data_IF_679215733920
#
_entry.id   IF_679215733920
#
_cell.length_a   1.000
_cell.length_b   1.000
_cell.length_c   1.000
_cell.angle_alpha   90.00
_cell.angle_beta   90.00
_cell.angle_gamma   90.00
#
_symmetry.space_group_name_H-M   'P 1'
#
loop_
_entity.id
_entity.type
_entity.pdbx_description
1 polymer ?
#
# COMPACT_ATOMS: atom_id res chain seq x y z
N UNK A 1 12.44 42.94 5.24
CA UNK A 1 11.45 43.67 4.07
C UNK A 1 10.39 43.01 3.90
N UNK A 2 9.57 43.82 3.87
CA UNK A 2 7.98 43.20 3.27
C UNK A 2 7.11 44.10 2.44
N UNK A 3 6.14 43.08 1.63
CA UNK A 3 5.43 43.54 0.54
C UNK A 3 4.39 44.31 1.40
N UNK A 4 3.99 45.81 1.29
CA UNK A 4 2.74 46.50 1.76
C UNK A 4 1.80 46.54 0.74
N UNK A 5 0.20 46.97 1.02
CA UNK A 5 -0.40 47.08 0.47
C UNK A 5 -1.05 48.68 0.68
N UNK A 6 -1.04 49.52 -0.23
CA UNK A 6 -1.50 50.99 0.19
C UNK A 6 -3.04 51.27 -1.01
N UNK A 7 -3.64 51.84 -0.26
CA UNK A 7 -4.70 52.23 -0.73
C UNK A 7 -5.00 54.16 -1.01
N UNK A 8 -5.56 54.36 -1.98
CA UNK A 8 -5.50 55.59 -2.41
C UNK A 8 -7.15 55.89 -2.90
N UNK A 9 -7.29 56.65 -2.47
CA UNK A 9 -8.90 57.64 -3.15
C UNK A 9 -8.85 58.68 -3.60
N UNK A 10 -9.08 58.78 -5.01
CA UNK A 10 -9.49 59.77 -5.90
C UNK A 10 -10.42 60.43 -5.41
N UNK A 11 -10.32 62.07 -5.93
CA UNK A 11 -11.81 62.88 -6.08
C UNK A 11 -13.42 62.15 -6.34
N UNK A 12 -12.89 61.34 -7.55
CA UNK A 12 -13.85 60.47 -7.98
C UNK A 12 -14.38 59.71 -7.29
N UNK A 13 -14.38 59.05 -6.18
CA UNK A 13 -14.47 57.95 -5.44
C UNK A 13 -14.26 56.89 -5.58
N UNK A 14 -13.65 56.89 -6.55
CA UNK A 14 -12.56 55.23 -7.07
C UNK A 14 -11.66 55.27 -6.00
N UNK A 15 -11.41 53.82 -5.48
CA UNK A 15 -10.07 53.60 -4.61
C UNK A 15 -9.14 52.67 -5.24
N UNK A 16 -7.84 52.80 -5.32
CA UNK A 16 -6.74 52.48 -6.21
C UNK A 16 -5.82 51.56 -5.13
N UNK A 17 -5.62 50.36 -5.48
CA UNK A 17 -4.68 49.79 -4.10
C UNK A 17 -3.32 49.66 -5.59
N UNK A 18 -2.45 49.60 -4.23
CA UNK A 18 -0.94 49.75 -4.85
C UNK A 18 0.02 48.54 -3.99
N UNK A 19 0.50 48.45 -4.53
CA UNK A 19 1.86 47.05 -3.87
C UNK A 19 3.76 47.68 -3.98
N UNK A 20 3.82 47.97 -3.03
CA UNK A 20 5.28 48.56 -2.16
C UNK A 20 6.07 47.36 -1.82
N UNK A 21 7.42 47.30 -2.19
CA UNK A 21 8.52 46.71 -1.00
C UNK A 21 9.09 47.88 -0.26
N UNK A 22 8.92 47.27 1.28
CA UNK A 22 9.12 48.15 2.17
C UNK A 22 10.32 47.57 3.45
N UNK A 23 11.25 48.90 3.31
CA UNK A 23 12.09 48.06 4.76
C UNK A 23 11.67 48.48 6.42
N UNK A 24 11.71 47.93 6.93
CA UNK A 24 11.69 48.66 8.63
C UNK A 24 13.08 48.50 8.89
N UNK A 25 13.28 50.29 9.41
CA UNK A 25 14.51 50.55 10.04
C UNK A 25 14.32 51.29 11.48
N UNK A 26 15.04 52.33 12.44
CA UNK A 26 15.39 52.77 13.05
C UNK A 26 15.78 53.73 13.00
N UNK A 27 15.35 55.22 12.78
CA UNK A 27 16.12 56.33 12.86
C UNK A 27 16.99 56.38 14.01
N UNK A 28 18.01 57.71 13.87
CA UNK A 28 18.90 58.03 15.13
C UNK A 28 18.23 58.46 16.57
N UNK A 29 17.05 58.63 16.35
CA UNK A 29 16.07 58.64 17.21
C UNK A 29 15.62 57.53 18.00
N UNK A 30 15.78 56.08 17.35
CA UNK A 30 15.52 54.82 17.81
C UNK A 30 13.86 54.24 17.38
N UNK A 31 12.73 55.26 16.88
CA UNK A 31 11.88 55.02 16.38
C UNK A 31 11.88 54.28 15.26
N UNK A 32 10.93 53.41 15.62
CA UNK A 32 10.86 52.35 13.96
C UNK A 32 9.85 53.39 12.82
N UNK A 33 11.27 53.85 11.72
CA UNK A 33 10.28 53.69 10.31
C UNK A 33 10.28 53.02 9.23
N UNK A 34 9.50 53.16 8.68
CA UNK A 34 9.82 52.42 6.76
C UNK A 34 9.91 53.09 5.60
N UNK A 35 11.04 52.63 5.02
CA UNK A 35 11.10 53.27 3.94
C UNK A 35 10.72 52.62 2.84
N UNK A 36 10.42 53.10 1.48
CA UNK A 36 10.20 52.27 0.33
C UNK A 36 11.38 51.98 -0.51
N UNK A 37 11.36 50.84 -0.65
CA UNK A 37 12.19 50.30 -1.28
C UNK A 37 12.14 50.22 -3.01
N UNK A 38 10.96 49.99 -3.62
CA UNK A 38 10.32 49.44 -4.81
C UNK A 38 8.74 49.95 -4.61
N UNK A 39 8.33 50.59 -5.79
CA UNK A 39 6.68 50.58 -6.28
C UNK A 39 6.51 49.34 -7.51
N UNK A 40 5.63 48.38 -7.30
CA UNK A 40 5.17 47.36 -8.14
C UNK A 40 4.15 47.94 -8.99
N UNK A 41 3.55 48.97 -8.57
CA UNK A 41 1.92 49.42 -8.93
C UNK A 41 1.06 49.19 -9.02
N UNK A 42 -0.03 48.79 -9.25
CA UNK A 42 -1.46 48.38 -9.36
C UNK A 42 -1.34 47.31 -8.52
N UNK A 43 -2.20 46.62 -7.80
CA UNK A 43 -2.22 44.96 -7.26
C UNK A 43 -2.53 43.99 -8.19
N UNK A 44 -3.19 44.60 -9.11
CA UNK A 44 -4.10 43.98 -9.80
C UNK A 44 -3.36 43.39 -10.69
N UNK A 45 -2.48 44.48 -11.18
CA UNK A 45 -1.86 44.23 -12.21
C UNK A 45 -0.32 43.74 -12.21
N UNK A 46 0.24 43.50 -10.70
CA UNK A 46 1.35 43.26 -9.85
C UNK A 46 0.89 41.64 -9.52
N UNK A 47 -0.47 41.47 -9.25
CA UNK A 47 -0.58 40.01 -9.03
C UNK A 47 -0.86 39.17 -10.45
N UNK A 48 -0.96 39.77 -11.29
CA UNK A 48 -1.31 38.77 -12.62
C UNK A 48 -0.20 38.60 -13.20
N UNK A 49 0.83 39.59 -13.07
CA UNK A 49 2.47 39.72 -14.22
C UNK A 49 3.50 39.41 -13.74
N UNK A 50 3.61 39.79 -12.37
CA UNK A 50 5.18 39.69 -12.00
C UNK A 50 4.86 38.85 -10.58
N UNK A 51 3.99 38.99 -9.13
CA UNK A 51 4.08 38.46 -8.39
C UNK A 51 4.79 36.38 -8.16
N UNK A 52 4.06 35.81 -8.82
CA UNK A 52 4.25 34.39 -9.48
C UNK A 52 6.27 34.17 -9.64
N UNK A 53 6.55 35.45 -10.85
CA UNK A 53 7.93 35.06 -10.81
C UNK A 53 8.53 35.78 -10.14
N UNK A 54 8.94 37.02 -9.17
CA UNK A 54 9.24 37.63 -7.87
C UNK A 54 9.56 35.97 -6.84
N UNK A 55 7.68 35.37 -6.72
CA UNK A 55 8.38 34.58 -5.73
C UNK A 55 9.32 33.21 -6.33
N UNK A 56 9.28 32.76 -7.61
CA UNK A 56 9.88 31.43 -8.27
C UNK A 56 11.40 32.36 -8.44
N UNK A 57 11.32 33.34 -8.27
CA UNK A 57 12.43 33.83 -8.26
C UNK A 57 13.87 33.64 -7.24
N UNK A 58 12.49 34.28 -6.26
CA UNK A 58 13.45 33.74 -4.52
C UNK A 58 13.64 32.92 -4.37
N UNK A 59 12.55 31.90 -4.70
CA UNK A 59 12.59 30.15 -4.10
C UNK A 59 13.56 29.76 -5.05
N UNK A 60 14.00 30.06 -6.09
CA UNK A 60 15.10 29.19 -6.36
C UNK A 60 16.57 30.02 -6.46
N UNK A 61 16.40 30.98 -5.61
CA UNK A 61 17.45 31.58 -5.19
C UNK A 61 18.43 30.98 -3.95
N UNK A 62 17.27 30.70 -3.01
CA UNK A 62 17.14 29.67 -1.98
C UNK A 62 17.14 28.41 -2.01
N UNK A 63 17.00 27.54 -3.83
CA UNK A 63 17.24 26.32 -3.80
C UNK A 63 15.78 25.50 -3.38
N UNK A 64 14.66 26.25 -2.88
CA UNK A 64 13.23 25.83 -2.88
C UNK A 64 12.36 25.88 -3.82
N UNK A 65 11.74 25.20 -4.28
CA UNK A 65 10.45 25.12 -5.33
C UNK A 65 8.90 25.86 -4.67
N UNK A 66 8.41 26.46 -5.78
CA UNK A 66 7.55 26.78 -5.43
C UNK A 66 6.21 25.71 -5.46
N UNK A 67 5.92 25.41 -4.72
CA UNK A 67 4.82 24.15 -5.22
C UNK A 67 2.99 24.93 -4.88
N UNK A 68 2.88 25.47 -5.60
CA UNK A 68 1.36 26.47 -5.80
C UNK A 68 0.42 25.46 -6.61
N UNK A 69 0.72 24.46 -7.41
CA UNK A 69 -0.03 23.50 -8.02
C UNK A 69 -0.56 22.10 -7.50
N UNK A 70 -0.10 21.97 -6.18
CA UNK A 70 -0.65 20.84 -5.44
C UNK A 70 -2.26 21.09 -5.43
N UNK A 71 -2.94 20.29 -6.95
CA UNK A 71 -4.33 20.48 -6.92
C UNK A 71 -4.66 19.46 -5.80
N UNK A 72 -5.94 20.84 -5.04
CA UNK A 72 -6.51 19.70 -3.69
C UNK A 72 -7.37 18.65 -3.79
N UNK A 73 -6.32 17.49 -4.03
CA UNK A 73 -6.95 16.18 -4.54
C UNK A 73 -8.24 15.73 -3.49
N UNK A 74 -9.55 16.19 -3.75
CA UNK A 74 -10.65 15.84 -2.92
C UNK A 74 -10.52 14.15 -2.40
N UNK A 75 -9.72 13.24 -2.83
CA UNK A 75 -9.63 11.82 -2.45
C UNK A 75 -8.42 11.25 -3.84
N UNK A 76 -7.38 10.78 -2.94
CA UNK A 76 -6.23 9.84 -3.34
C UNK A 76 -6.76 8.21 -3.40
N UNK A 77 -6.28 7.63 -3.72
CA UNK A 77 -5.96 6.55 -3.66
C UNK A 77 -5.10 5.75 -3.70
N UNK A 78 -4.55 4.43 -2.18
CA UNK A 78 -3.70 4.28 -1.57
C UNK A 78 -2.59 3.58 -3.10
N UNK A 79 -1.58 3.43 -3.48
CA UNK A 79 -0.52 2.86 -4.53
C UNK A 79 0.73 2.54 -4.17
N UNK A 80 1.38 3.21 -3.36
CA UNK A 80 2.74 2.91 -3.18
C UNK A 80 3.07 1.73 -2.73
N UNK A 81 2.29 1.24 -1.56
CA UNK A 81 2.54 -0.04 -1.16
C UNK A 81 2.19 -1.24 -2.44
N UNK A 82 1.51 -0.92 -2.62
CA UNK A 82 1.03 -2.00 -3.97
C UNK A 82 1.80 -2.22 -4.83
N UNK A 83 2.36 -0.80 -5.47
CA UNK A 83 3.29 -0.98 -6.32
C UNK A 83 3.93 -1.67 -6.36
N UNK A 84 5.06 -1.71 -4.92
CA UNK A 84 6.11 -2.59 -4.64
C UNK A 84 5.57 -4.13 -3.95
N UNK A 85 4.70 -4.12 -3.60
CA UNK A 85 4.33 -5.60 -4.09
C UNK A 85 3.73 -6.48 -5.10
N UNK A 86 3.14 -5.79 -6.01
CA UNK A 86 2.89 -6.28 -7.53
C UNK A 86 4.33 -6.47 -8.13
N UNK A 87 5.08 -5.55 -8.11
CA UNK A 87 6.17 -5.16 -8.49
C UNK A 87 7.30 -7.21 -8.31
N UNK A 88 7.38 -7.24 -7.04
CA UNK A 88 7.39 -8.55 -5.92
C UNK A 88 6.77 -10.14 -6.75
N UNK A 89 5.23 -9.84 -6.40
CA UNK A 89 4.87 -11.19 -7.65
C UNK A 89 5.06 -11.15 -9.15
N UNK A 90 5.27 -9.87 -9.36
CA UNK A 90 5.63 -10.36 -11.24
C UNK A 90 6.98 -10.89 -11.36
N UNK A 91 8.11 -10.23 -10.45
CA UNK A 91 9.44 -10.91 -10.68
C UNK A 91 9.49 -12.56 -10.13
N UNK A 92 8.95 -12.60 -9.33
CA UNK A 92 8.48 -14.11 -8.45
C UNK A 92 7.59 -15.28 -9.63
N UNK A 93 7.06 -14.46 -10.55
CA UNK A 93 6.27 -14.97 -11.86
C UNK A 93 5.37 -15.85 -11.62
N UNK A 94 4.59 -15.62 -10.43
CA UNK A 94 3.34 -16.27 -9.12
C UNK A 94 2.02 -16.33 -10.36
N UNK A 95 2.30 -15.18 -10.71
CA UNK A 95 0.90 -15.17 -11.83
C UNK A 95 0.92 -15.58 -13.18
N UNK A 96 1.43 -15.77 -13.56
CA UNK A 96 2.34 -16.35 -14.92
C UNK A 96 1.95 -18.11 -15.04
N UNK A 97 2.16 -18.84 -13.59
CA UNK A 97 2.22 -19.85 -13.41
C UNK A 97 0.43 -20.16 -13.00
N UNK A 98 -0.13 -19.28 -12.77
CA UNK A 98 -1.55 -19.34 -11.83
C UNK A 98 -2.22 -19.48 -13.56
N UNK A 99 -1.94 -18.46 -14.58
CA UNK A 99 -2.82 -18.46 -15.66
C UNK A 99 -2.40 -19.66 -16.65
N UNK A 100 -1.49 -20.11 -16.70
CA UNK A 100 -1.02 -21.44 -17.03
C UNK A 100 -2.08 -22.68 -16.73
N UNK A 101 -2.30 -22.90 -15.09
CA UNK A 101 -2.82 -23.70 -14.43
C UNK A 101 -4.53 -23.14 -14.88
N UNK A 102 -4.83 -22.18 -15.00
CA UNK A 102 -5.69 -21.95 -15.05
C UNK A 102 -6.46 -21.94 -16.66
N UNK A 103 -5.68 -21.96 -17.62
CA UNK A 103 -6.01 -21.84 -19.08
C UNK A 103 -6.05 -23.78 -19.56
N UNK A 104 -4.72 -24.53 -19.14
CA UNK A 104 -4.68 -25.68 -18.90
C UNK A 104 -5.69 -26.75 -17.99
N UNK A 105 -5.96 -26.43 -17.09
CA UNK A 105 -6.97 -27.51 -16.20
C UNK A 105 -7.71 -26.99 -15.68
N UNK A 106 -8.41 -26.08 -15.75
CA UNK A 106 -9.79 -25.93 -15.23
C UNK A 106 -10.31 -24.98 -16.52
N UNK A 107 -11.63 -24.73 -15.88
CA UNK A 107 -13.29 -23.96 -16.81
C UNK A 107 -13.38 -23.28 -16.16
N UNK A 108 -12.14 -22.23 -15.42
CA UNK A 108 -12.99 -21.17 -14.80
C UNK A 108 -12.85 -19.93 -15.64
N UNK A 109 -14.03 -19.22 -15.36
CA UNK A 109 -14.16 -18.54 -16.48
C UNK A 109 -14.12 -16.86 -16.10
N UNK A 110 -13.94 -16.63 -14.66
CA UNK A 110 -14.03 -15.63 -14.01
C UNK A 110 -12.25 -14.85 -14.06
N UNK A 111 -11.84 -13.77 -14.18
CA UNK A 111 -10.46 -13.26 -13.59
C UNK A 111 -9.73 -13.36 -12.23
N UNK A 112 -9.16 -15.24 -12.53
CA UNK A 112 -8.85 -15.68 -11.13
C UNK A 112 -7.70 -14.73 -10.95
N UNK A 113 -6.42 -14.83 -11.51
CA UNK A 113 -5.63 -13.74 -11.24
C UNK A 113 -5.59 -12.78 -10.50
N UNK A 114 -6.73 -11.69 -11.18
CA UNK A 114 -7.23 -10.87 -10.47
C UNK A 114 -7.88 -10.95 -9.08
N UNK A 115 -8.77 -12.08 -8.45
CA UNK A 115 -8.87 -12.41 -7.34
C UNK A 115 -7.77 -12.51 -6.40
N UNK A 116 -7.15 -13.75 -7.00
CA UNK A 116 -5.30 -13.72 -6.08
C UNK A 116 -4.37 -12.64 -5.80
N UNK A 117 -4.51 -11.61 -6.58
CA UNK A 117 -3.87 -10.95 -6.34
C UNK A 117 -4.77 -9.60 -5.75
N UNK A 118 -5.90 -9.66 -5.50
CA UNK A 118 -6.45 -8.81 -4.63
C UNK A 118 -6.76 -9.77 -2.90
N UNK A 119 -6.48 -10.74 -3.01
CA UNK A 119 -6.33 -11.52 -1.54
C UNK A 119 -5.13 -11.41 -1.28
N UNK A 120 -4.13 -11.65 -1.96
CA UNK A 120 -2.98 -11.36 -1.63
C UNK A 120 -2.52 -9.33 -1.15
N UNK A 121 -2.95 -8.53 -1.75
CA UNK A 121 -2.72 -7.68 -1.39
C UNK A 121 -3.10 -6.94 -0.40
N UNK A 122 -4.23 -7.48 -0.54
CA UNK A 122 -4.68 -6.93 1.03
C UNK A 122 -4.64 -7.59 2.32
N UNK A 123 -4.22 -9.07 1.94
CA UNK A 123 -3.31 -10.00 3.54
C UNK A 123 -2.40 -8.81 3.82
N UNK A 124 -1.61 -8.45 2.74
CA UNK A 124 -0.16 -7.65 3.45
C UNK A 124 -0.46 -6.03 3.69
N UNK A 125 -1.85 -5.36 2.77
CA UNK A 125 -1.36 -4.35 3.08
C UNK A 125 -2.67 -3.82 4.45
N UNK A 126 -3.49 -4.54 4.35
CA UNK A 126 -4.89 -4.39 5.03
C UNK A 126 -5.56 -5.76 5.89
N UNK A 127 -4.91 -6.33 6.32
CA UNK A 127 -5.29 -8.15 6.72
C UNK A 127 -6.47 -7.91 7.20
N UNK A 128 -7.86 -8.41 6.35
CA UNK A 128 -8.91 -8.08 6.78
C UNK A 128 -9.89 -9.27 6.33
N UNK A 129 -11.27 -9.68 6.77
CA UNK A 129 -12.22 -9.96 6.41
C UNK A 129 -12.21 -10.10 4.56
N UNK A 130 -12.54 -11.27 3.82
CA UNK A 130 -12.37 -11.05 2.22
C UNK A 130 -13.97 -10.54 2.08
N UNK A 131 -14.82 -10.50 3.02
CA UNK A 131 -16.01 -9.15 2.74
C UNK A 131 -15.65 -7.66 2.50
N UNK A 132 -14.74 -7.60 3.73
CA UNK A 132 -14.47 -6.38 3.70
C UNK A 132 -13.34 -5.41 2.98
N UNK A 133 -12.29 -6.80 2.84
CA UNK A 133 -11.40 -6.52 1.16
C UNK A 133 -12.31 -5.89 0.08
N UNK A 134 -13.54 -6.31 0.01
CA UNK A 134 -14.60 -5.71 -0.79
C UNK A 134 -14.42 -4.10 -0.65
N UNK A 135 -14.61 -3.70 0.17
CA UNK A 135 -14.79 -1.71 0.53
C UNK A 135 -13.49 -1.52 0.50
N UNK A 136 -12.13 -2.35 0.80
CA UNK A 136 -11.02 -1.85 0.88
C UNK A 136 -10.29 -1.80 -0.88
N UNK A 137 -11.09 -2.57 -1.78
CA UNK A 137 -10.40 -1.97 -2.88
C UNK A 137 -11.18 -1.01 -3.50
N UNK A 138 -11.76 0.06 -2.96
CA UNK A 138 -12.40 1.36 -3.21
C UNK A 138 -11.70 2.60 -2.73
N UNK A 139 -10.60 1.85 -1.84
CA UNK A 139 -9.68 2.86 -1.28
C UNK A 139 -8.35 2.88 -1.57
N UNK A 140 -7.99 1.57 -2.82
CA UNK A 140 -6.74 1.42 -3.02
C UNK A 140 -7.20 1.57 -4.97
N UNK A 141 -5.52 2.07 -5.50
CA UNK A 141 -5.07 1.61 -6.54
C UNK A 141 -4.64 0.31 -7.17
N UNK A 142 -5.51 -0.89 -7.96
CA UNK A 142 -4.32 -1.74 -8.61
C UNK A 142 -4.09 -1.39 -9.41
N UNK A 143 -2.96 -0.92 -10.54
CA UNK A 143 -3.01 -1.25 -11.74
C UNK A 143 -2.65 -2.86 -11.85
N UNK A 144 -3.46 -2.91 -13.43
CA UNK A 144 -4.05 -4.10 -14.03
C UNK A 144 -5.34 -4.63 -13.76
N UNK A 145 -5.92 -4.42 -12.43
CA UNK A 145 -6.85 -5.23 -11.97
C UNK A 145 -8.43 -4.10 -12.27
N UNK A 146 -9.17 -4.68 -12.95
CA UNK A 146 -10.55 -4.17 -12.62
C UNK A 146 -11.22 -4.49 -11.49
N UNK A 147 -11.46 -3.51 -10.33
CA UNK A 147 -11.51 -4.30 -9.15
C UNK A 147 -13.10 -4.10 -9.34
N UNK A 148 -13.82 -3.24 -10.06
CA UNK A 148 -15.39 -3.91 -9.98
C UNK A 148 -15.89 -5.45 -10.76
N UNK A 149 -14.83 -5.90 -11.07
CA UNK A 149 -15.16 -7.54 -11.36
C UNK A 149 -14.79 -8.01 -9.93
N UNK A 150 -14.20 -7.96 -9.30
CA UNK A 150 -13.77 -8.69 -7.88
C UNK A 150 -15.03 -9.10 -6.70
N UNK A 151 -15.52 -10.29 -6.76
CA UNK A 151 -16.85 -10.54 -5.76
C UNK A 151 -16.19 -11.61 -4.90
N UNK A 152 -16.92 -11.50 -3.72
CA UNK A 152 -17.06 -12.33 -2.45
C UNK A 152 -16.99 -13.94 -2.84
N UNK A 153 -17.73 -13.98 -3.97
CA UNK A 153 -17.71 -15.93 -4.28
C UNK A 153 -16.77 -16.64 -4.80
N UNK A 154 -16.17 -15.28 -5.79
CA UNK A 154 -14.78 -16.33 -6.67
C UNK A 154 -13.56 -15.91 -5.88
N UNK A 155 -13.84 -14.70 -4.56
CA UNK A 155 -12.19 -15.24 -4.04
C UNK A 155 -12.67 -16.17 -3.13
N UNK A 156 -13.46 -16.98 -2.94
CA UNK A 156 -13.74 -17.96 -2.31
C UNK A 156 -13.13 -19.02 -3.01
N UNK A 157 -13.71 -19.60 -4.46
CA UNK A 157 -13.53 -20.36 -5.43
C UNK A 157 -11.66 -19.86 -5.71
N UNK A 158 -11.54 -19.29 -5.70
CA UNK A 158 -9.89 -18.50 -5.92
C UNK A 158 -9.11 -19.38 -4.84
N UNK A 159 -9.46 -19.51 -3.45
CA UNK A 159 -8.52 -19.56 -2.16
C UNK A 159 -9.07 -21.87 -2.46
N UNK A 160 -9.96 -22.11 -3.06
CA UNK A 160 -10.08 -23.56 -3.44
C UNK A 160 -9.65 -23.91 -4.51
N UNK A 161 -8.96 -22.72 -5.57
CA UNK A 161 -8.02 -23.08 -6.89
C UNK A 161 -6.57 -23.43 -6.03
N UNK A 162 -5.97 -22.24 -5.07
CA UNK A 162 -4.94 -22.16 -4.44
C UNK A 162 -4.98 -23.44 -3.70
N UNK A 163 -6.04 -23.83 -2.49
CA UNK A 163 -5.41 -25.23 -2.07
C UNK A 163 -5.49 -26.81 -3.14
N UNK A 164 -5.95 -26.50 -3.93
CA UNK A 164 -6.21 -27.76 -5.09
C UNK A 164 -4.48 -27.67 -5.79
N UNK A 165 -3.76 -26.44 -6.06
CA UNK A 165 -2.76 -26.01 -7.00
C UNK A 165 -1.75 -25.94 -5.65
N UNK A 166 -1.73 -26.19 -4.84
CA UNK A 166 -0.85 -25.54 -3.66
C UNK A 166 0.84 -26.14 -3.74
N UNK A 167 0.88 -27.45 -3.89
CA UNK A 167 2.35 -28.20 -4.22
C UNK A 167 2.77 -27.81 -5.15
N UNK A 168 2.24 -27.41 -6.45
CA UNK A 168 3.04 -26.77 -7.70
C UNK A 168 3.42 -25.66 -7.52
N UNK A 169 2.15 -24.71 -6.54
CA UNK A 169 2.61 -23.67 -7.04
C UNK A 169 4.08 -22.58 -5.74
N UNK A 170 3.70 -23.83 -4.68
CA UNK A 170 4.63 -23.57 -4.05
C UNK A 170 5.98 -23.82 -4.31
N UNK A 171 5.90 -24.96 -5.21
CA UNK A 171 7.39 -25.71 -5.70
C UNK A 171 7.97 -24.71 -6.58
N UNK A 172 7.17 -23.90 -7.58
CA UNK A 172 7.56 -22.43 -8.43
C UNK A 172 7.99 -21.45 -7.64
N UNK A 173 7.08 -21.40 -6.67
CA UNK A 173 7.39 -20.10 -5.58
C UNK A 173 9.10 -20.46 -5.24
N UNK A 174 9.46 -21.36 -4.67
CA UNK A 174 10.96 -21.78 -4.00
C UNK A 174 11.65 -21.61 -5.09
N UNK A 175 11.14 -22.35 -6.28
CA UNK A 175 12.07 -22.22 -7.56
C UNK A 175 12.61 -20.80 -8.00
N UNK A 176 11.78 -19.58 -7.53
CA UNK A 176 11.77 -18.44 -8.03
C UNK A 176 12.64 -17.99 -7.24
N UNK A 177 12.07 -17.91 -5.91
CA UNK A 177 12.69 -17.14 -4.12
C UNK A 177 14.66 -17.77 -4.39
N UNK A 178 14.75 -19.39 -4.50
CA UNK A 178 15.95 -19.26 -4.57
C UNK A 178 16.86 -18.90 -5.57
N UNK A 179 16.66 -18.90 -7.05
CA UNK A 179 16.84 -18.23 -7.74
C UNK A 179 17.79 -16.78 -8.36
N UNK A 180 15.97 -16.19 -7.89
CA UNK A 180 16.45 -14.49 -7.40
C UNK A 180 17.47 -14.12 -6.54
N UNK A 181 17.43 -14.76 -5.20
CA UNK A 181 18.09 -14.25 -4.24
C UNK A 181 19.59 -15.02 -4.24
N UNK A 182 19.72 -16.18 -5.44
CA UNK A 182 21.10 -16.93 -4.92
C UNK A 182 21.26 -18.20 -4.09
N UNK A 183 20.29 -18.57 -3.51
CA UNK A 183 19.94 -19.15 -2.08
C UNK A 183 20.44 -20.82 -2.32
N UNK A 184 21.34 -20.92 -1.45
CA UNK A 184 21.77 -22.93 -1.64
C UNK A 184 20.59 -23.15 -0.21
N UNK A 185 20.19 -24.37 -0.76
CA UNK A 185 19.47 -25.10 0.01
C UNK A 185 20.47 -26.16 0.24
N UNK A 186 21.32 -25.92 1.73
CA UNK A 186 21.66 -27.08 1.95
C UNK A 186 21.09 -28.01 3.36
N UNK A 187 20.90 -26.49 3.78
CA UNK A 187 19.54 -27.13 5.72
C UNK A 187 18.28 -26.04 4.63
N UNK A 188 17.35 -26.70 5.67
CA UNK A 188 16.08 -26.02 6.04
C UNK A 188 15.82 -25.82 7.22
N UNK A 189 15.46 -25.31 7.86
CA UNK A 189 14.47 -25.56 9.15
C UNK A 189 12.90 -25.88 8.97
N UNK A 190 12.36 -26.31 9.78
CA UNK A 190 10.94 -26.92 9.89
C UNK A 190 10.76 -26.71 11.37
N UNK A 191 9.33 -25.70 11.33
CA UNK A 191 9.05 -25.54 12.80
C UNK A 191 7.66 -25.71 12.71
N UNK A 192 7.13 -25.90 13.87
CA UNK A 192 5.46 -26.17 13.75
C UNK A 192 4.86 -25.08 14.83
N UNK A 193 3.60 -24.58 14.23
CA UNK A 193 2.79 -23.81 14.91
C UNK A 193 1.24 -24.37 14.99
N UNK A 194 0.74 -23.48 15.69
CA UNK A 194 -0.83 -24.13 15.48
C UNK A 194 -1.53 -23.09 15.72
N UNK A 195 -3.22 -22.89 15.08
CA UNK A 195 -4.32 -22.32 15.25
C UNK A 195 -5.10 -22.55 15.51
N UNK A 196 -6.34 -21.70 16.40
CA UNK A 196 -6.88 -21.93 17.14
C UNK A 196 -8.28 -21.93 16.35
N UNK A 197 -9.59 -22.14 16.53
CA UNK A 197 -10.79 -21.88 15.91
C UNK A 197 -11.60 -21.84 16.67
N UNK A 198 -12.84 -20.88 16.70
CA UNK A 198 -14.13 -20.75 17.56
C UNK A 198 -15.42 -21.05 16.91
N UNK A 199 -15.10 -22.55 16.92
CA UNK A 199 -16.52 -23.61 16.32
C UNK A 199 -17.07 -24.21 17.24
N UNK A 200 -18.02 -24.86 17.18
CA UNK A 200 -18.73 -26.12 17.42
C UNK A 200 -19.68 -26.91 16.31
N UNK A 201 -19.38 -26.46 14.82
CA UNK A 201 -19.42 -27.19 14.18
C UNK A 201 -18.37 -27.70 13.37
N UNK A 202 -18.36 -28.91 13.70
CA UNK A 202 -17.45 -29.98 13.01
C UNK A 202 -17.88 -30.82 12.25
N UNK A 203 -17.55 -31.48 10.83
CA UNK A 203 -18.12 -32.62 10.42
C UNK A 203 -17.11 -33.58 10.27
N UNK A 204 -17.17 -35.24 10.15
CA UNK A 204 -16.49 -36.00 10.66
C UNK A 204 -14.67 -36.44 9.77
N UNK A 205 -14.68 -35.43 8.62
CA UNK A 205 -13.78 -35.48 7.87
C UNK A 205 -12.99 -34.17 8.17
N UNK A 206 -13.53 -33.20 9.26
CA UNK A 206 -12.61 -31.47 9.70
C UNK A 206 -11.27 -32.05 10.35
N UNK A 207 -10.50 -31.08 9.86
CA UNK A 207 -8.69 -31.49 10.30
C UNK A 207 -8.82 -30.79 11.36
N UNK A 208 -9.74 -29.52 11.32
CA UNK A 208 -9.86 -29.04 13.13
C UNK A 208 -10.28 -30.10 14.36
N UNK A 209 -9.41 -30.57 15.05
CA UNK A 209 -9.47 -31.25 16.00
C UNK A 209 -8.71 -30.56 17.27
N UNK A 210 -9.42 -30.69 18.57
CA UNK A 210 -8.64 -30.93 19.87
C UNK A 210 -7.29 -31.42 20.06
N UNK A 211 -6.12 -30.46 20.82
CA UNK A 211 -4.80 -31.22 20.67
C UNK A 211 -3.85 -30.53 21.54
N UNK A 212 -2.58 -30.25 21.57
CA UNK A 212 -1.63 -29.70 22.34
C UNK A 212 -1.88 -28.19 21.50
N UNK A 213 -2.16 -27.31 22.83
CA UNK A 213 -2.51 -25.53 22.02
C UNK A 213 -1.00 -25.01 22.76
N UNK A 214 0.16 -24.34 21.54
CA UNK A 214 1.03 -23.54 21.74
C UNK A 214 0.16 -22.21 22.39
N UNK A 215 -0.71 -22.20 21.88
CA UNK A 215 -1.45 -20.65 22.34
C UNK A 215 -2.07 -20.87 23.97
N UNK A 216 -1.97 -22.04 24.83
CA UNK A 216 -2.76 -22.47 25.87
C UNK A 216 -4.85 -22.16 25.43
N UNK A 217 -4.81 -22.77 24.95
CA UNK A 217 -6.40 -22.79 24.42
C UNK A 217 -6.71 -23.91 24.05
N UNK A 218 -6.59 -24.97 24.89
CA UNK A 218 -7.02 -26.81 24.90
C UNK A 218 -8.09 -26.42 24.99
N UNK A 219 -8.82 -25.58 25.19
CA UNK A 219 -10.64 -25.55 25.17
C UNK A 219 -11.06 -25.45 23.84
N UNK A 220 -10.24 -24.80 22.86
CA UNK A 220 -10.62 -24.91 21.40
C UNK A 220 -9.98 -25.85 20.24
N UNK A 221 -10.83 -26.36 19.12
CA UNK A 221 -10.49 -26.94 18.25
C UNK A 221 -9.33 -25.96 17.33
N UNK A 222 -8.18 -27.08 17.17
CA UNK A 222 -7.10 -26.21 16.25
C UNK A 222 -6.69 -26.71 14.90
N UNK A 223 -5.63 -26.12 14.38
CA UNK A 223 -4.72 -27.30 13.37
C UNK A 223 -3.30 -26.57 13.56
N UNK A 224 -2.51 -27.67 13.02
CA UNK A 224 -0.91 -27.46 13.51
C UNK A 224 -0.67 -27.45 11.63
N UNK A 225 0.16 -26.47 11.99
CA UNK A 225 0.89 -25.79 10.09
C UNK A 225 2.61 -26.47 10.89
N UNK A 226 3.10 -27.01 10.06
CA UNK A 226 4.40 -26.76 9.45
C UNK A 226 5.19 -25.68 8.90
N UNK A 227 6.44 -25.34 8.71
CA UNK A 227 6.79 -24.39 7.93
C UNK A 227 8.10 -24.70 7.90
N UNK A 228 8.31 -25.16 6.11
CA UNK A 228 9.85 -25.00 6.08
C UNK A 228 10.43 -23.82 5.70
N UNK A 229 11.44 -23.44 6.06
CA UNK A 229 12.13 -22.39 5.35
C UNK A 229 13.91 -22.82 5.22
N UNK A 230 14.38 -21.79 4.10
CA UNK A 230 15.39 -21.44 3.86
C UNK A 230 16.47 -21.30 5.55
N UNK A 231 17.95 -21.66 4.80
CA UNK A 231 18.87 -20.85 6.19
C UNK A 231 18.32 -19.20 6.51
N UNK A 232 18.20 -18.90 5.44
CA UNK A 232 18.05 -17.21 6.30
C UNK A 232 16.69 -17.11 6.31
N UNK A 233 15.52 -17.91 7.08
CA UNK A 233 14.37 -17.90 7.91
C UNK A 233 13.16 -17.60 6.41
N UNK A 234 13.64 -17.90 5.31
CA UNK A 234 12.79 -17.81 4.22
C UNK A 234 11.57 -18.62 3.56
N UNK A 235 10.20 -18.96 4.10
CA UNK A 235 9.15 -19.85 3.79
C UNK A 235 9.24 -20.05 2.25
N UNK A 236 9.65 -21.82 1.69
CA UNK A 236 9.41 -22.29 0.61
C UNK A 236 8.55 -23.56 0.88
N UNK A 237 7.75 -23.84 1.90
CA UNK A 237 6.65 -24.89 1.77
C UNK A 237 6.30 -24.74 2.92
N UNK A 238 4.93 -24.82 3.30
CA UNK A 238 4.13 -25.10 4.05
C UNK A 238 2.83 -26.76 4.50
N UNK A 239 2.92 -26.94 5.39
CA UNK A 239 1.65 -28.37 5.96
C UNK A 239 0.86 -27.76 6.86
N UNK A 240 -0.38 -28.21 6.62
CA UNK A 240 -1.54 -28.59 7.57
C UNK A 240 -2.46 -29.59 7.96
N UNK A 241 -1.97 -29.82 9.28
CA UNK A 241 -2.26 -30.92 9.78
C UNK A 241 -3.57 -30.80 10.98
N UNK A 242 -4.43 -32.44 11.16
CA UNK A 242 -5.29 -32.19 12.38
C UNK A 242 -4.51 -31.72 13.70
N UNK A 243 -5.36 -30.87 13.86
CA UNK A 243 -5.12 -30.13 15.31
C UNK A 243 -4.69 -31.34 16.34
N UNK A 244 -4.39 -32.34 16.49
CA UNK A 244 -4.12 -33.57 17.35
C UNK A 244 -2.79 -33.91 16.78
N UNK A 245 -2.06 -33.86 15.58
CA UNK A 245 -1.03 -34.32 15.10
C UNK A 245 0.15 -33.73 16.08
N UNK A 246 1.17 -34.68 16.22
CA UNK A 246 2.05 -34.89 17.62
C UNK A 246 3.80 -34.07 16.50
N UNK A 247 4.17 -33.59 17.33
CA UNK A 247 5.14 -33.08 16.14
C UNK A 247 6.56 -34.10 15.52
N UNK A 248 6.97 -35.14 16.29
CA UNK A 248 7.36 -36.17 15.96
C UNK A 248 6.76 -37.12 14.57
N UNK A 249 5.73 -36.93 14.62
CA UNK A 249 4.84 -37.37 13.41
C UNK A 249 4.86 -36.58 11.75
N UNK A 250 5.49 -35.70 12.07
CA UNK A 250 5.80 -34.98 10.70
C UNK A 250 6.83 -35.43 10.21
N UNK A 251 8.09 -35.67 11.19
CA UNK A 251 9.53 -35.61 10.45
C UNK A 251 9.78 -36.48 9.39
#
# INVERSE_FOLDING_TARGET
>A
MFLRKVESKRKSGYTHTTVQLVESYRNEEGKSRTRILYHFGPLDKFLQADADKLVDSVLKMKGEVFLDHLEKFGSAKNFGDLFTIFRILKELKFFQEIEKIKESETRIEFDLVGHINALISNRINDPSSKLKLLSWLELVYLPELKSSGINYNNLLRSMDFLIKHKKRLEDRLAESVLSIFDLSLRMCFYDMTSSYFETNNLSDSDIRCYGYSRDNRSDRVQVTIGVVMTEEGIPIAHYVFPGNTADVSTL
#
